data_IF_365605329530
#
_entry.id   IF_365605329530
#
_cell.length_a   1.000
_cell.length_b   1.000
_cell.length_c   1.000
_cell.angle_alpha   90.00
_cell.angle_beta   90.00
_cell.angle_gamma   90.00
#
_symmetry.space_group_name_H-M   'P 1'
#
loop_
_entity.id
_entity.type
_entity.pdbx_description
1 polymer ?
#
# COMPACT_ATOMS: atom_id res chain seq x y z
N UNK A 1 10.31 -38.80 37.49
CA UNK A 1 9.33 -37.69 37.92
C UNK A 1 10.23 -36.75 37.23
N UNK A 2 8.89 -37.02 35.84
CA UNK A 2 8.39 -35.77 35.62
C UNK A 2 8.05 -34.73 34.54
N UNK A 3 8.02 -35.16 33.41
CA UNK A 3 7.86 -34.01 32.22
C UNK A 3 7.35 -32.46 32.81
N UNK A 4 8.16 -31.76 32.62
CA UNK A 4 7.60 -30.10 32.64
C UNK A 4 7.35 -29.53 31.56
N UNK A 5 6.40 -29.87 30.37
CA UNK A 5 5.80 -28.44 29.68
C UNK A 5 6.46 -28.28 28.74
N UNK A 6 6.76 -28.87 27.34
CA UNK A 6 5.98 -28.59 26.39
C UNK A 6 5.51 -27.41 26.17
N UNK A 7 5.85 -26.78 24.76
CA UNK A 7 4.83 -25.75 24.05
C UNK A 7 4.72 -24.53 24.65
N UNK A 8 5.51 -23.96 24.35
CA UNK A 8 5.33 -22.04 24.41
C UNK A 8 5.80 -21.70 22.40
N UNK A 9 5.61 -22.90 21.47
CA UNK A 9 5.39 -22.38 20.18
C UNK A 9 4.30 -22.13 19.54
N UNK A 10 3.43 -21.06 19.74
CA UNK A 10 2.45 -20.60 19.71
C UNK A 10 2.68 -19.20 19.54
N UNK A 11 3.19 -18.19 19.35
CA UNK A 11 3.02 -16.57 19.06
C UNK A 11 2.43 -16.95 17.48
N UNK A 12 1.28 -17.49 17.61
CA UNK A 12 0.03 -17.81 16.11
C UNK A 12 0.23 -16.56 15.42
N UNK A 13 0.69 -16.76 14.07
CA UNK A 13 0.58 -16.10 12.54
C UNK A 13 -0.84 -16.07 12.84
N UNK A 14 -1.74 -15.63 13.42
CA UNK A 14 -2.75 -15.01 12.74
C UNK A 14 -2.87 -14.28 11.63
N UNK A 15 -2.42 -15.04 10.60
CA UNK A 15 -2.35 -15.10 9.49
C UNK A 15 -3.60 -15.99 8.57
N UNK A 16 -5.00 -15.86 9.99
CA UNK A 16 -5.75 -16.56 9.79
C UNK A 16 -7.23 -15.49 9.28
N UNK A 17 -7.31 -16.23 7.81
CA UNK A 17 -8.62 -15.66 6.96
C UNK A 17 -8.79 -14.22 6.24
N UNK A 18 -7.76 -13.78 5.98
CA UNK A 18 -8.03 -12.79 5.21
C UNK A 18 -8.49 -12.85 4.08
N UNK A 19 -10.18 -12.84 3.79
CA UNK A 19 -10.41 -12.96 2.37
C UNK A 19 -9.46 -12.86 1.39
N UNK A 20 -9.36 -13.09 0.42
CA UNK A 20 -8.29 -12.93 -0.32
C UNK A 20 -8.19 -11.58 -1.15
N UNK A 21 -8.03 -10.46 -0.97
CA UNK A 21 -7.92 -9.12 -1.05
C UNK A 21 -7.88 -9.27 -2.59
N UNK A 22 -9.95 -8.82 -2.94
CA UNK A 22 -10.02 -8.60 -4.34
C UNK A 22 -9.43 -7.75 -5.19
N UNK A 23 -8.69 -7.87 -5.84
CA UNK A 23 -7.67 -7.16 -6.81
C UNK A 23 -8.46 -6.93 -7.65
N UNK A 24 -8.59 -5.32 -8.06
CA UNK A 24 -9.27 -5.34 -9.39
C UNK A 24 -8.51 -5.28 -10.76
N UNK A 25 -8.44 -6.35 -11.57
CA UNK A 25 -7.55 -6.61 -12.51
C UNK A 25 -7.69 -4.76 -13.43
N UNK A 26 -6.19 -4.45 -13.35
CA UNK A 26 -5.97 -3.51 -14.68
C UNK A 26 -6.03 -2.06 -13.52
N UNK A 27 -5.89 -1.91 -12.63
CA UNK A 27 -5.90 -0.43 -11.99
C UNK A 27 -5.70 0.53 -12.94
N UNK A 28 -5.87 1.31 -13.41
CA UNK A 28 -5.75 3.22 -13.79
C UNK A 28 -4.45 3.92 -13.04
N UNK A 29 -3.74 3.83 -13.31
CA UNK A 29 -2.52 5.00 -13.11
C UNK A 29 -2.91 6.25 -12.44
N UNK A 30 -2.45 6.70 -11.56
CA UNK A 30 -2.76 8.56 -11.20
C UNK A 30 -2.70 9.21 -12.20
N UNK A 31 -3.48 10.72 -12.19
CA UNK A 31 -2.92 11.52 -13.28
C UNK A 31 -1.87 11.95 -13.00
N UNK A 32 -1.13 12.85 -13.43
CA UNK A 32 0.05 13.70 -12.84
C UNK A 32 -0.34 14.47 -12.23
N UNK A 33 0.64 14.89 -10.97
CA UNK A 33 0.16 16.25 -10.31
C UNK A 33 1.19 17.23 -10.30
N UNK A 34 1.11 18.58 -11.28
CA UNK A 34 1.96 19.45 -11.47
C UNK A 34 1.87 20.52 -10.56
N UNK A 35 1.04 20.73 -9.35
CA UNK A 35 1.05 21.95 -8.21
C UNK A 35 0.41 22.57 -8.74
N UNK A 36 -0.02 22.84 -10.07
CA UNK A 36 -0.95 24.43 -10.76
C UNK A 36 -2.41 24.55 -9.96
N UNK A 37 -2.91 23.15 -9.80
CA UNK A 37 -4.50 23.11 -8.55
C UNK A 37 -4.41 22.37 -7.25
N UNK A 38 -4.24 23.27 -6.28
CA UNK A 38 -3.70 22.90 -5.30
C UNK A 38 -5.02 21.69 -4.61
N UNK A 39 -6.17 22.01 -5.22
CA UNK A 39 -7.49 21.19 -4.75
C UNK A 39 -7.26 19.88 -5.30
N UNK A 40 -6.75 19.68 -6.45
CA UNK A 40 -6.74 18.34 -7.04
C UNK A 40 -5.51 17.09 -5.98
N UNK A 41 -5.21 17.57 -5.22
CA UNK A 41 -4.11 16.95 -4.36
C UNK A 41 -4.57 15.99 -4.01
N UNK A 42 -5.73 15.92 -3.14
CA UNK A 42 -6.70 15.05 -2.32
C UNK A 42 -6.74 13.99 -3.36
N UNK A 43 -7.40 14.27 -4.79
CA UNK A 43 -7.91 13.23 -5.61
C UNK A 43 -6.44 12.50 -6.32
N UNK A 44 -5.57 13.26 -5.91
CA UNK A 44 -4.32 12.34 -6.60
C UNK A 44 -3.69 11.62 -5.31
N UNK A 45 -3.93 12.13 -4.17
CA UNK A 45 -3.15 11.23 -3.20
C UNK A 45 -4.44 10.08 -3.21
N UNK A 46 -5.75 10.03 -3.31
CA UNK A 46 -7.01 8.83 -2.94
C UNK A 46 -6.51 8.14 -3.85
N UNK A 47 -6.09 8.24 -5.39
CA UNK A 47 -5.74 7.43 -6.23
C UNK A 47 -4.57 6.47 -6.35
N UNK A 48 -3.61 7.11 -5.45
CA UNK A 48 -2.65 6.18 -5.32
C UNK A 48 -3.18 5.32 -4.05
N UNK A 49 -3.60 5.54 -3.01
CA UNK A 49 -4.08 4.65 -1.90
C UNK A 49 -4.54 3.74 -2.44
N UNK A 50 -5.64 3.89 -3.38
CA UNK A 50 -6.56 2.61 -4.09
C UNK A 50 -5.91 1.64 -4.93
N UNK A 51 -4.65 2.53 -5.09
CA UNK A 51 -3.37 1.34 -5.97
C UNK A 51 -2.84 0.67 -4.98
N UNK A 52 -2.24 1.10 -4.02
CA UNK A 52 -1.55 0.56 -2.75
C UNK A 52 -2.20 -0.42 -1.98
N UNK A 53 -3.89 -0.20 -2.05
CA UNK A 53 -4.34 -1.05 -1.30
C UNK A 53 -4.96 -2.46 -2.35
N UNK A 54 -4.90 -1.94 -3.63
CA UNK A 54 -4.97 -3.08 -4.22
C UNK A 54 -3.92 -3.77 -4.46
N UNK A 55 -2.58 -3.58 -4.20
CA UNK A 55 -1.63 -4.59 -4.73
C UNK A 55 -0.33 -4.46 -3.47
N UNK A 56 -0.86 -5.21 -2.25
CA UNK A 56 -0.41 -4.86 -1.24
C UNK A 56 0.78 -5.77 -1.08
N UNK A 57 0.98 -7.03 -2.21
CA UNK A 57 2.38 -7.33 -2.45
C UNK A 57 3.35 -6.51 -3.08
N UNK A 58 3.09 -5.43 -4.02
CA UNK A 58 4.14 -4.60 -4.57
C UNK A 58 4.51 -3.40 -3.61
N UNK A 59 2.97 -3.10 -3.03
CA UNK A 59 3.10 -1.82 -2.09
C UNK A 59 3.27 -2.29 -0.56
N UNK A 60 4.08 -3.29 -0.37
CA UNK A 60 3.84 -3.59 1.04
C UNK A 60 5.35 -3.02 1.82
N UNK A 61 5.96 -2.34 1.48
CA UNK A 61 6.56 -1.19 2.36
C UNK A 61 6.48 0.15 1.24
N UNK A 62 6.41 1.41 2.97
CA UNK A 62 6.40 2.48 2.37
C UNK A 62 7.01 3.24 1.39
N UNK A 63 8.55 3.20 1.62
CA UNK A 63 9.58 3.21 0.09
C UNK A 63 8.91 2.78 -1.17
N UNK A 64 8.25 1.86 -1.28
CA UNK A 64 7.61 1.69 -2.48
C UNK A 64 6.62 2.78 -2.95
N UNK A 65 5.55 2.59 -1.79
CA UNK A 65 4.39 3.51 -2.07
C UNK A 65 4.82 5.42 -2.43
N UNK A 66 6.07 5.87 -1.69
CA UNK A 66 6.63 7.15 -2.28
C UNK A 66 7.18 6.80 -3.17
N UNK A 67 8.06 6.28 -3.45
CA UNK A 67 8.43 5.98 -4.99
C UNK A 67 7.79 6.31 -6.51
N UNK A 68 6.69 5.48 -5.74
CA UNK A 68 5.36 5.29 -7.07
C UNK A 68 4.87 6.82 -6.78
N UNK A 69 4.38 7.44 -5.85
CA UNK A 69 3.61 8.38 -5.74
C UNK A 69 4.35 9.50 -6.36
N UNK A 70 6.04 10.01 -6.28
CA UNK A 70 7.02 10.96 -6.57
C UNK A 70 7.17 10.33 -8.02
N UNK A 71 6.94 9.43 -8.89
CA UNK A 71 7.06 9.62 -10.62
C UNK A 71 6.27 10.23 -10.67
N UNK A 72 4.60 10.49 -10.82
CA UNK A 72 3.82 11.13 -10.90
C UNK A 72 3.89 12.80 -10.61
N UNK A 73 4.85 13.01 -9.86
CA UNK A 73 4.82 14.79 -9.67
C UNK A 73 5.48 14.86 -10.47
N UNK A 74 4.87 15.92 -10.81
CA UNK A 74 5.95 16.53 -12.55
C UNK A 74 5.74 18.10 -12.08
N UNK A 75 6.15 18.91 -13.35
CA UNK A 75 6.39 20.85 -12.89
C UNK A 75 6.77 20.88 -11.12
N UNK A 76 5.93 21.84 -10.73
CA UNK A 76 6.14 22.44 -9.78
C UNK A 76 6.07 21.81 -8.25
N UNK A 77 5.59 20.67 -8.12
CA UNK A 77 5.33 19.42 -7.36
C UNK A 77 6.43 18.41 -7.30
N UNK A 78 7.51 18.24 -8.51
CA UNK A 78 8.57 18.11 -8.34
C UNK A 78 9.81 18.49 -7.73
N UNK A 79 9.56 19.69 -7.77
CA UNK A 79 10.50 20.56 -7.25
C UNK A 79 10.80 21.09 -5.98
#
# INVERSE_FOLDING_TARGET
>A
MTQIMANLQAASSSEASRPPAFKTPSMKAPECFDGTHPFKVRSFIQSCQLIFHNDLANFSQDRKKVLYATSFLIGRAEK
#
